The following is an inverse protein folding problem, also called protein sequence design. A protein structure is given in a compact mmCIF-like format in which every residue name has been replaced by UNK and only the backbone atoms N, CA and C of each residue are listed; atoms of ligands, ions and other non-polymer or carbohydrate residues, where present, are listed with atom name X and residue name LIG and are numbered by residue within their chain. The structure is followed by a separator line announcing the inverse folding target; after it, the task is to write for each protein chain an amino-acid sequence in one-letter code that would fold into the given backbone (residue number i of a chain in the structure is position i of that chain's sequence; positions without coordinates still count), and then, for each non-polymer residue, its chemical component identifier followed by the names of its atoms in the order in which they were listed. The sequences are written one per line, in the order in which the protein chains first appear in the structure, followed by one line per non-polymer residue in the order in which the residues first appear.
data_IF_181851545985
#
_entry.id   IF_181851545985
#
_cell.length_a   1.000
_cell.length_b   1.000
_cell.length_c   1.000
_cell.angle_alpha   90.00
_cell.angle_beta   90.00
_cell.angle_gamma   90.00
#
_symmetry.space_group_name_H-M   'P 1'
#
loop_
_entity.id
_entity.type
_entity.pdbx_description
1 polymer ?
#
# COMPACT_ATOMS: atom_id res chain seq x y z
N UNK A 1 -13.37 14.04 5.44
CA UNK A 1 -12.89 13.06 5.05
C UNK A 1 -11.43 12.47 5.83
N UNK A 2 -11.55 11.03 5.71
CA UNK A 2 -10.51 10.31 6.40
C UNK A 2 -9.06 10.66 6.15
N UNK A 3 -8.46 10.51 7.17
CA UNK A 3 -6.95 10.95 7.24
C UNK A 3 -5.79 10.23 6.83
N UNK A 4 -6.71 8.67 7.27
CA UNK A 4 -5.75 7.85 6.48
C UNK A 4 -5.71 7.70 5.14
N UNK A 5 -7.08 7.80 4.47
CA UNK A 5 -7.59 8.01 2.76
C UNK A 5 -6.48 8.94 2.12
N UNK A 6 -6.30 10.48 3.04
CA UNK A 6 -5.70 11.35 2.34
C UNK A 6 -4.18 10.84 1.90
N UNK A 7 -3.33 10.15 3.20
CA UNK A 7 -2.15 9.69 3.44
C UNK A 7 -1.68 9.00 2.30
N UNK A 8 -2.55 7.94 2.26
CA UNK A 8 -2.52 6.35 1.30
C UNK A 8 -2.81 7.22 -0.21
N UNK A 9 -3.36 8.49 -0.46
CA UNK A 9 -3.89 9.02 -1.56
C UNK A 9 -2.24 9.74 -2.41
N UNK A 10 -1.45 10.29 -1.59
CA UNK A 10 0.13 10.61 -1.83
C UNK A 10 1.27 9.81 -1.77
N UNK A 11 0.77 8.74 -0.74
CA UNK A 11 1.71 7.20 -0.87
C UNK A 11 2.01 6.86 -2.07
N UNK A 12 0.36 6.27 -2.68
CA UNK A 12 0.14 5.54 -3.84
C UNK A 12 0.61 6.91 -5.54
N UNK A 13 0.98 7.88 -4.74
CA UNK A 13 1.54 8.75 -5.93
C UNK A 13 3.58 8.83 -5.63
N UNK A 14 3.98 8.02 -4.67
CA UNK A 14 5.20 8.14 -4.16
C UNK A 14 5.53 9.29 -3.68
N UNK A 15 5.01 9.59 -2.90
CA UNK A 15 5.16 11.17 -1.90
C UNK A 15 5.97 10.70 -0.61
N UNK A 16 7.00 11.57 -0.25
CA UNK A 16 7.60 11.20 1.30
C UNK A 16 6.88 11.59 2.06
N UNK A 17 6.90 11.08 3.11
CA UNK A 17 6.48 11.71 4.98
C UNK A 17 6.24 13.34 4.74
N UNK A 18 7.16 13.65 4.52
CA UNK A 18 7.95 15.39 4.62
C UNK A 18 6.81 16.12 3.92
N UNK A 19 6.56 15.71 2.50
CA UNK A 19 5.68 16.16 1.22
C UNK A 19 4.06 16.18 2.39
N UNK A 20 3.67 14.71 2.59
CA UNK A 20 2.53 14.74 3.08
C UNK A 20 2.48 15.62 4.07
N UNK A 21 3.10 15.45 5.48
CA UNK A 21 2.76 15.82 6.19
C UNK A 21 2.83 17.71 6.54
N UNK A 22 3.37 18.06 5.14
CA UNK A 22 3.41 19.44 5.20
C UNK A 22 2.03 19.82 3.96
N UNK A 23 1.39 18.71 3.28
CA UNK A 23 0.51 19.41 2.79
C UNK A 23 -0.76 18.69 3.32
N UNK A 24 -0.65 17.83 4.29
CA UNK A 24 -1.78 17.39 5.48
C UNK A 24 -2.32 19.03 6.15
N UNK A 25 -1.35 19.87 6.31
CA UNK A 25 -0.97 20.53 7.52
C UNK A 25 -0.74 19.54 9.11
N UNK A 26 -0.37 18.48 8.92
CA UNK A 26 -0.07 17.65 10.40
C UNK A 26 1.38 17.62 10.32
N UNK A 27 1.89 17.00 11.51
CA UNK A 27 3.09 16.50 11.78
C UNK A 27 3.40 15.25 11.24
N UNK A 28 4.92 15.07 10.82
CA UNK A 28 5.64 13.77 10.52
C UNK A 28 5.02 12.93 11.26
N UNK A 29 5.06 12.49 12.73
CA UNK A 29 4.87 11.69 13.45
C UNK A 29 3.57 10.82 13.61
N UNK A 30 2.31 11.75 13.34
CA UNK A 30 1.09 11.36 12.67
C UNK A 30 0.96 10.17 11.37
N UNK A 31 1.54 11.10 10.16
CA UNK A 31 1.95 10.08 8.82
C UNK A 31 2.91 8.90 9.57
N UNK A 32 3.54 8.77 10.48
CA UNK A 32 4.35 7.74 10.38
C UNK A 32 3.77 6.43 11.04
N UNK A 33 2.87 7.35 12.04
CA UNK A 33 2.28 6.19 12.73
C UNK A 33 0.99 5.74 12.05
N UNK A 34 0.53 6.68 11.43
CA UNK A 34 -0.52 5.93 10.66
C UNK A 34 0.18 4.45 9.08
N UNK A 35 1.06 5.31 9.07
CA UNK A 35 1.73 3.94 7.93
C UNK A 35 2.24 2.54 9.03
N UNK A 36 2.67 2.95 9.80
CA UNK A 36 3.05 1.80 11.10
C UNK A 36 2.30 1.17 11.31
N UNK A 37 0.80 1.74 11.53
CA UNK A 37 -0.40 0.70 11.61
C UNK A 37 -1.06 0.09 10.55
N UNK A 38 -0.71 0.35 9.61
CA UNK A 38 -1.13 -0.61 8.51
C UNK A 38 -0.18 -1.45 8.06
N UNK A 39 1.13 -1.06 8.68
CA UNK A 39 2.47 -2.41 8.18
C UNK A 39 2.12 -3.34 9.21
N UNK A 40 1.49 -3.29 10.56
CA UNK A 40 1.18 -4.18 11.82
C UNK A 40 -0.25 -4.78 11.19
N UNK A 41 -0.83 -4.21 10.90
CA UNK A 41 -2.43 -5.32 10.53
C UNK A 41 -2.39 -5.72 9.24
N UNK A 42 -1.47 -5.63 8.52
CA UNK A 42 -1.28 -6.21 6.69
C UNK A 42 -0.18 -6.70 7.15
N UNK A 43 0.53 -7.32 8.09
CA UNK A 43 1.63 -8.34 7.79
C UNK A 43 1.92 -9.34 7.68
N UNK A 44 0.39 -10.28 8.74
CA UNK A 44 0.16 -11.52 8.22
C UNK A 44 -0.09 -11.97 6.78
N UNK A 45 -0.99 -10.97 6.21
CA UNK A 45 -1.47 -11.23 4.97
C UNK A 45 -0.30 -11.06 3.99
N UNK A 46 0.36 -10.06 4.06
CA UNK A 46 1.31 -10.16 3.06
C UNK A 46 2.37 -11.07 2.88
N UNK A 47 2.79 -11.59 4.60
CA UNK A 47 3.50 -12.41 4.94
C UNK A 47 3.40 -14.02 4.25
N UNK A 48 2.02 -14.05 4.19
CA UNK A 48 0.98 -15.43 3.63
C UNK A 48 1.00 -15.33 1.85
N UNK A 49 1.08 -14.44 1.34
CA UNK A 49 1.40 -14.74 -0.02
C UNK A 49 1.75 -15.29 -0.72
N UNK A 50 1.60 -16.18 -1.59
CA UNK A 50 3.13 -17.17 -2.42
C UNK A 50 2.21 -17.16 -4.07
N UNK A 51 2.99 -16.59 -4.36
CA UNK A 51 3.37 -17.02 -5.96
C UNK A 51 3.86 -17.79 -6.68
N UNK A 52 3.16 -19.22 -7.51
CA UNK A 52 3.73 -20.00 -8.58
C UNK A 52 4.55 -19.05 -9.98
N UNK A 53 4.54 -18.22 -9.92
CA UNK A 53 5.34 -17.67 -11.00
C UNK A 53 6.09 -15.89 -10.54
N UNK A 54 6.67 -16.04 -9.44
CA UNK A 54 7.43 -14.70 -9.36
C UNK A 54 8.58 -14.83 -10.25
N UNK A 55 8.47 -13.93 -11.04
CA UNK A 55 9.34 -13.29 -11.91
C UNK A 55 10.71 -13.03 -11.52
N UNK A 56 11.89 -13.32 -11.70
CA UNK A 56 13.26 -12.74 -11.57
C UNK A 56 13.49 -10.82 -11.80
N UNK A 57 12.61 -10.53 -12.38
CA UNK A 57 12.21 -9.43 -12.32
C UNK A 57 11.28 -8.64 -11.47
N UNK A 58 11.70 -7.41 -10.69
CA UNK A 58 10.76 -6.63 -10.12
C UNK A 58 9.68 -6.20 -10.95
N UNK A 59 8.31 -6.15 -10.99
CA UNK A 59 7.14 -5.58 -12.27
C UNK A 59 7.23 -4.06 -12.10
N UNK A 60 7.15 -3.15 -12.46
CA UNK A 60 6.73 -2.12 -12.59
C UNK A 60 5.03 -1.55 -12.29
N UNK A 61 4.29 -1.19 -11.37
CA UNK A 61 3.10 -1.13 -10.76
C UNK A 61 2.93 -0.22 -10.25
N UNK A 62 3.73 1.06 -11.09
CA UNK A 62 3.91 2.46 -11.06
C UNK A 62 2.40 3.13 -11.44
N UNK A 63 1.83 2.60 -12.87
CA UNK A 63 1.24 3.08 -13.28
C UNK A 63 -0.44 2.86 -12.81
N UNK A 64 -0.19 1.30 -12.27
CA UNK A 64 -1.70 0.95 -11.33
C UNK A 64 -1.88 1.53 -10.49
N UNK A 65 -0.88 1.89 -9.39
CA UNK A 65 -0.92 2.90 -7.86
C UNK A 65 -1.22 3.89 -8.30
N UNK A 66 -0.55 4.56 -9.26
CA UNK A 66 -1.27 6.27 -9.66
C UNK A 66 -2.13 6.26 -9.74
N UNK A 67 -3.36 5.51 -10.59
CA UNK A 67 -4.36 5.75 -10.80
C UNK A 67 -5.85 4.78 -9.87
N UNK A 68 -5.11 4.59 -8.62
CA UNK A 68 -5.84 4.42 -7.94
C UNK A 68 -6.84 5.26 -7.16
N UNK A 69 -8.22 4.69 -6.94
CA UNK A 69 -9.44 5.57 -6.48
C UNK A 69 -9.94 5.74 -4.89
N UNK A 70 -8.95 4.89 -4.68
CA UNK A 70 -8.81 4.70 -3.05
C UNK A 70 -10.12 3.69 -2.84
N UNK A 71 -10.64 2.89 -3.39
CA UNK A 71 -12.06 2.51 -3.44
C UNK A 71 -11.75 0.59 -3.05
N UNK A 72 -12.41 0.14 -2.58
CA UNK A 72 -12.68 -1.67 -2.54
C UNK A 72 -12.31 -2.45 -3.65
N UNK A 73 -13.82 -1.78 -4.67
CA UNK A 73 -13.42 -2.78 -5.76
C UNK A 73 -12.15 -2.60 -6.47
N UNK A 74 -11.43 -1.31 -6.70
CA UNK A 74 -10.26 -1.01 -7.19
C UNK A 74 -8.52 -1.76 -6.24
N UNK A 75 -9.00 -1.79 -4.56
CA UNK A 75 -8.17 -3.06 -3.68
C UNK A 75 -8.26 -4.38 -4.44
N UNK A 76 -9.72 -4.78 -4.29
CA UNK A 76 -9.78 -6.38 -5.03
C UNK A 76 -8.92 -6.10 -6.52
N UNK A 77 -9.28 -4.99 -7.70
CA UNK A 77 -8.76 -5.63 -8.94
C UNK A 77 -6.57 -5.47 -8.51
N UNK A 78 -6.53 -4.36 -7.78
CA UNK A 78 -5.09 -4.41 -7.71
C UNK A 78 -4.86 -5.77 -7.13
N UNK A 79 -4.90 -6.37 -5.60
CA UNK A 79 -4.81 -7.77 -5.23
C UNK A 79 -4.89 -8.39 -6.22
N UNK A 80 -5.90 -8.97 -6.92
CA UNK A 80 -6.21 -9.84 -7.76
C UNK A 80 -4.74 -9.67 -9.00
N UNK A 81 -3.99 -8.97 -9.51
CA UNK A 81 -2.82 -8.62 -10.65
C UNK A 81 -1.96 -9.48 -10.08
N UNK A 82 -1.49 -10.58 -10.59
CA UNK A 82 0.05 -11.14 -10.40
C UNK A 82 1.33 -10.44 -10.47
N UNK A 83 1.11 -9.25 -11.08
CA UNK A 83 2.49 -8.35 -10.99
C UNK A 83 2.35 -7.63 -9.84
N UNK A 84 1.12 -7.18 -9.32
CA UNK A 84 1.20 -6.88 -7.75
C UNK A 84 1.40 -7.61 -6.92
N UNK A 85 0.79 -8.95 -6.71
CA UNK A 85 1.69 -10.33 -5.60
C UNK A 85 2.76 -10.16 -6.20
N UNK A 86 3.00 -10.67 -7.19
CA UNK A 86 5.15 -10.34 -7.21
C UNK A 86 5.85 -9.55 -6.63
N UNK A 87 5.15 -8.02 -6.81
CA UNK A 87 5.99 -6.64 -6.94
C UNK A 87 5.80 -7.08 -4.98
N UNK A 88 4.47 -7.26 -4.31
CA UNK A 88 3.96 -7.45 -2.80
C UNK A 88 5.77 -8.80 -2.49
N UNK A 89 5.57 -9.84 -2.67
CA UNK A 89 6.60 -10.63 -2.73
C UNK A 89 7.89 -10.26 -2.50
N UNK A 90 8.30 -9.65 -3.52
CA UNK A 90 9.98 -9.45 -4.09
C UNK A 90 10.36 -8.15 -2.62
N UNK A 91 9.24 -7.06 -2.61
CA UNK A 91 9.44 -6.12 -1.58
C UNK A 91 9.33 -5.91 -0.35
N UNK A 92 8.40 -7.32 0.06
CA UNK A 92 7.60 -7.02 1.69
C UNK A 92 8.28 -6.89 3.03
N UNK A 93 10.08 -6.89 2.48
CA UNK A 93 10.92 -7.19 3.38
C UNK A 93 11.53 -5.37 3.31
N UNK A 94 11.38 -4.87 2.55
CA UNK A 94 11.60 -3.17 2.26
C UNK A 94 11.00 -2.60 3.58
N UNK A 95 11.94 -1.85 4.10
CA UNK A 95 11.24 -0.83 5.00
C UNK A 95 10.64 0.55 4.72
N UNK A 96 11.13 1.11 3.34
CA UNK A 96 11.24 2.27 2.95
C UNK A 96 10.43 2.49 1.60
N UNK A 97 9.90 1.34 1.19
CA UNK A 97 8.75 0.78 -0.05
C UNK A 97 7.81 1.97 0.25
N UNK A 98 7.53 3.09 -0.48
CA UNK A 98 6.22 3.77 -0.42
C UNK A 98 4.91 3.27 -1.08
N UNK A 99 5.39 2.88 -2.30
CA UNK A 99 4.53 1.82 -3.04
C UNK A 99 3.80 0.44 -2.02
N UNK A 100 5.03 0.11 -0.95
CA UNK A 100 4.16 -0.97 -0.28
C UNK A 100 3.48 -0.32 0.98
N UNK A 101 3.53 1.23 1.15
CA UNK A 101 2.59 1.78 1.91
C UNK A 101 1.56 2.10 1.41
N UNK A 102 1.09 2.17 -0.14
CA UNK A 102 -0.06 2.26 0.02
C UNK A 102 -0.78 1.01 -0.66
N UNK A 103 0.36 -0.17 -1.29
CA UNK A 103 -0.38 -1.45 -1.50
C UNK A 103 -1.17 -1.95 -0.13
N UNK A 104 -0.53 -1.85 1.13
CA UNK A 104 -0.76 -2.03 2.85
C UNK A 104 -2.08 -1.06 3.33
N UNK A 105 -2.60 0.10 2.44
CA UNK A 105 -3.70 0.45 2.65
C UNK A 105 -4.58 -0.14 1.90
N UNK A 106 -5.02 -0.40 0.74
CA UNK A 106 -5.54 -1.58 0.56
C UNK A 106 -5.75 -2.42 1.24
N UNK A 107 -4.86 -3.59 1.76
CA UNK A 107 -4.76 -4.87 2.11
C UNK A 107 -5.64 -4.25 3.30
N UNK A 108 -5.41 -3.31 4.24
CA UNK A 108 -6.43 -2.69 5.39
C UNK A 108 -7.43 -2.56 4.87
N UNK A 109 -7.97 -1.62 4.02
CA UNK A 109 -9.23 -1.80 3.39
C UNK A 109 -10.02 -3.39 3.80
N UNK A 110 -9.23 -3.78 2.59
CA UNK A 110 -10.46 -5.10 2.67
C UNK A 110 -10.38 -6.02 3.77
N UNK A 111 -9.20 -6.14 4.48
CA UNK A 111 -9.53 -6.80 5.84
C UNK A 111 -10.22 -6.04 7.01
N UNK A 112 -10.33 -4.74 7.18
CA UNK A 112 -11.70 -4.03 7.54
C UNK A 112 -13.08 -4.15 7.73
N UNK A 113 -13.37 -4.93 6.00
CA UNK A 113 -14.37 -5.04 5.24
C UNK A 113 -14.63 -6.82 5.34
N UNK A 114 -13.93 -7.76 6.19
CA UNK A 114 -13.67 -9.11 5.86
C UNK A 114 -13.63 -9.49 4.54
N UNK A 115 -13.25 -8.63 3.94
CA UNK A 115 -13.41 -9.29 2.61
C UNK A 115 -12.20 -10.03 1.60
N UNK A 116 -10.95 -10.44 2.80
CA UNK A 116 -9.81 -11.07 2.33
C UNK A 116 -9.57 -11.32 3.58
#
# INVERSE_FOLDING_TARGET
MDMEREIAYYRCQNKPVIFIAKTLNIDCKTVRYIINKWKKETHDYVFALKSNSISFFNPDITGLLKRSDLSFSYAQKLLSNTYVINYIILNRNEAHNRYMDCIRYHIHLLLTHNLI
#
